data_IF_923511241662
#
_entry.id   IF_923511241662
#
_cell.length_a   1.000
_cell.length_b   1.000
_cell.length_c   1.000
_cell.angle_alpha   90.00
_cell.angle_beta   90.00
_cell.angle_gamma   90.00
#
_symmetry.space_group_name_H-M   'P 1'
#
loop_
_entity.id
_entity.type
_entity.pdbx_description
1 polymer ?
#
# COMPACT_ATOMS: atom_id res chain seq x y z
N UNK A 1 3.80 -9.19 18.12
CA UNK A 1 3.09 -8.10 17.24
C UNK A 1 3.81 -8.30 15.72
N UNK A 2 3.48 -8.18 14.85
CA UNK A 2 4.25 -8.26 13.86
C UNK A 2 4.99 -7.26 13.34
N UNK A 3 6.54 -6.64 12.78
CA UNK A 3 7.23 -5.92 12.74
C UNK A 3 7.99 -6.03 10.99
N UNK A 4 7.73 -5.00 11.00
CA UNK A 4 8.55 -5.12 9.27
C UNK A 4 9.89 -4.83 9.12
N UNK A 5 10.56 -5.44 8.59
CA UNK A 5 12.09 -5.67 8.40
C UNK A 5 12.82 -4.56 7.64
N UNK A 6 14.06 -4.12 8.38
CA UNK A 6 14.33 -2.75 7.87
C UNK A 6 14.85 -2.79 6.44
N UNK A 7 14.77 -1.80 6.02
CA UNK A 7 14.63 -1.63 4.25
C UNK A 7 15.55 0.04 4.14
N UNK A 8 15.97 -0.27 2.83
CA UNK A 8 17.22 1.29 2.20
C UNK A 8 15.83 2.69 2.51
N UNK A 9 14.37 2.37 2.34
CA UNK A 9 13.42 2.97 1.90
C UNK A 9 12.46 3.48 3.11
N UNK A 10 12.96 3.05 4.27
CA UNK A 10 12.01 2.65 5.29
C UNK A 10 12.42 4.05 5.76
N UNK A 11 11.26 4.85 6.28
CA UNK A 11 11.49 6.65 6.60
C UNK A 11 10.38 6.53 7.91
N UNK A 12 10.69 7.77 8.57
CA UNK A 12 9.55 8.84 9.03
C UNK A 12 9.42 7.77 10.72
N UNK A 13 10.43 6.51 10.72
CA UNK A 13 10.09 6.09 12.39
C UNK A 13 10.76 6.69 13.53
N UNK A 14 11.48 7.71 13.20
CA UNK A 14 12.13 8.58 14.33
C UNK A 14 11.42 10.41 14.30
N UNK A 15 10.47 10.50 12.90
CA UNK A 15 9.85 11.90 13.12
C UNK A 15 10.87 12.41 12.12
N UNK A 16 11.79 12.50 11.58
CA UNK A 16 12.98 12.43 10.90
C UNK A 16 12.80 13.05 9.83
N UNK A 17 11.60 12.36 8.71
CA UNK A 17 11.76 12.35 7.21
C UNK A 17 11.42 13.64 6.94
N UNK A 18 12.64 14.12 5.91
CA UNK A 18 12.32 15.39 4.53
C UNK A 18 12.11 15.37 3.86
N UNK A 19 10.89 15.22 3.35
CA UNK A 19 10.65 14.92 1.56
C UNK A 19 11.47 15.71 0.61
N UNK A 20 12.09 16.64 0.77
CA UNK A 20 13.24 17.22 0.26
C UNK A 20 14.21 16.28 -0.07
N UNK A 21 14.84 15.49 0.93
CA UNK A 21 15.57 14.31 1.03
C UNK A 21 14.92 13.07 0.35
N UNK A 22 13.81 12.51 -0.16
CA UNK A 22 13.44 11.51 -0.40
C UNK A 22 13.87 11.78 -2.11
N UNK A 23 14.60 10.97 -2.31
CA UNK A 23 14.89 10.38 -4.32
C UNK A 23 13.57 10.03 -4.85
N UNK A 24 13.32 10.69 -6.13
CA UNK A 24 12.54 10.10 -7.23
C UNK A 24 12.95 9.31 -7.89
N UNK A 25 14.43 9.31 -8.09
CA UNK A 25 14.92 8.21 -8.90
C UNK A 25 16.11 7.61 -8.67
N UNK A 26 16.20 6.53 -8.98
CA UNK A 26 17.74 5.43 -8.40
C UNK A 26 18.98 6.32 -9.24
N UNK A 27 20.09 5.77 -8.66
CA UNK A 27 21.29 6.05 -9.26
C UNK A 27 21.65 5.60 -10.41
N UNK A 28 22.44 6.13 -11.57
CA UNK A 28 22.70 5.26 -13.24
C UNK A 28 23.13 4.03 -12.80
N UNK A 29 23.85 3.91 -11.76
CA UNK A 29 24.42 2.35 -11.51
C UNK A 29 23.36 1.22 -11.41
N UNK A 30 21.59 1.35 -11.07
CA UNK A 30 20.88 0.55 -10.73
C UNK A 30 20.11 0.85 -11.48
N UNK A 31 19.88 0.98 -12.69
CA UNK A 31 18.99 1.00 -13.51
C UNK A 31 19.31 0.14 -14.90
N UNK A 32 20.01 -0.55 -14.61
CA UNK A 32 20.15 -1.66 -16.16
C UNK A 32 19.07 -2.58 -16.14
N UNK A 33 18.32 -2.09 -17.29
CA UNK A 33 17.13 -2.78 -17.29
C UNK A 33 17.14 -4.37 -17.44
N UNK A 34 18.23 -5.19 -18.51
CA UNK A 34 18.30 -6.26 -18.07
C UNK A 34 18.15 -6.83 -16.64
N UNK A 35 19.13 -6.45 -15.87
CA UNK A 35 19.33 -6.88 -14.15
C UNK A 35 17.89 -6.41 -13.89
N UNK A 36 17.73 -5.48 -14.04
CA UNK A 36 16.09 -5.03 -13.33
C UNK A 36 15.26 -6.14 -13.56
N UNK A 37 15.01 -6.44 -14.83
CA UNK A 37 13.68 -7.36 -15.51
C UNK A 37 14.02 -9.07 -15.26
N UNK A 38 15.31 -9.31 -14.67
CA UNK A 38 15.17 -10.22 -14.04
C UNK A 38 15.32 -10.83 -13.16
N UNK A 39 15.82 -9.48 -12.25
CA UNK A 39 15.55 -9.76 -10.72
C UNK A 39 13.46 -9.54 -10.57
N UNK A 40 13.12 -8.61 -10.95
CA UNK A 40 11.50 -8.74 -10.84
C UNK A 40 11.31 -9.98 -11.14
N UNK A 41 11.50 -10.75 -11.78
CA UNK A 41 10.87 -11.75 -12.63
C UNK A 41 11.26 -12.96 -11.58
N UNK A 42 12.20 -12.76 -10.80
CA UNK A 42 12.77 -14.17 -9.40
C UNK A 42 12.13 -13.74 -8.53
N UNK A 43 11.64 -12.49 -8.08
CA UNK A 43 11.03 -11.83 -7.13
C UNK A 43 9.54 -12.15 -7.12
N UNK A 44 8.88 -11.84 -8.30
CA UNK A 44 7.33 -12.53 -8.12
C UNK A 44 7.50 -14.03 -8.26
N UNK A 45 8.03 -14.66 -8.74
CA UNK A 45 8.39 -16.11 -9.03
C UNK A 45 8.01 -16.68 -7.11
N UNK A 46 9.34 -15.93 -6.30
CA UNK A 46 9.12 -15.93 -4.98
C UNK A 46 8.12 -15.63 -4.01
N UNK A 47 7.38 -14.64 -4.51
CA UNK A 47 5.96 -13.94 -4.16
C UNK A 47 5.18 -14.63 -4.24
N UNK A 48 4.61 -15.47 -5.21
CA UNK A 48 3.38 -16.60 -5.37
C UNK A 48 4.14 -17.48 -4.50
N UNK A 49 5.20 -18.03 -4.53
CA UNK A 49 5.45 -19.38 -3.56
C UNK A 49 4.94 -18.77 -2.07
N UNK A 50 5.69 -17.84 -1.26
CA UNK A 50 5.37 -17.41 -0.14
C UNK A 50 4.11 -16.71 0.32
N UNK A 51 3.33 -15.89 -0.71
CA UNK A 51 1.93 -16.00 -0.97
C UNK A 51 0.96 -17.17 -0.77
N UNK A 52 1.65 -18.46 -1.69
CA UNK A 52 0.74 -19.78 -1.05
C UNK A 52 0.94 -20.51 0.07
N UNK A 53 2.53 -20.19 0.98
CA UNK A 53 2.30 -20.90 1.96
C UNK A 53 1.93 -19.94 2.83
N UNK A 54 1.79 -18.52 2.79
CA UNK A 54 1.01 -17.44 3.63
C UNK A 54 -0.31 -18.57 3.70
N UNK A 55 -0.99 -18.69 2.60
CA UNK A 55 -2.32 -18.84 2.14
C UNK A 55 -2.60 -20.34 2.95
N UNK A 56 -1.78 -21.03 2.70
CA UNK A 56 -1.89 -22.77 3.63
C UNK A 56 -1.32 -22.63 4.84
N UNK A 57 -1.01 -21.44 5.34
CA UNK A 57 -1.02 -21.32 6.96
C UNK A 57 -2.35 -20.54 7.92
N UNK A 58 -2.60 -20.05 7.35
CA UNK A 58 -4.05 -19.27 7.34
C UNK A 58 -4.06 -18.95 8.66
N UNK A 59 -3.03 -18.52 9.31
CA UNK A 59 -3.21 -17.68 11.05
C UNK A 59 -2.59 -16.20 10.59
N UNK A 60 -2.01 -15.35 9.76
CA UNK A 60 -1.11 -14.31 9.65
C UNK A 60 -1.80 -14.33 8.76
N UNK A 61 -1.84 -12.31 8.10
CA UNK A 61 -2.04 -11.90 6.77
C UNK A 61 -1.19 -10.64 6.56
N UNK A 62 -0.86 -10.01 5.68
CA UNK A 62 -0.40 -9.08 4.65
C UNK A 62 -1.60 -7.93 4.54
N UNK A 63 -0.93 -6.73 4.82
CA UNK A 63 -2.09 -5.39 4.36
C UNK A 63 -1.26 -4.08 3.45
N UNK A 64 -0.91 -4.49 2.40
CA UNK A 64 -0.19 -3.57 1.51
C UNK A 64 -1.13 -2.49 1.34
N UNK A 65 -0.23 -0.99 1.96
CA UNK A 65 -1.15 0.19 1.18
C UNK A 65 -0.42 1.09 0.44
N UNK A 66 -0.59 1.05 -0.70
CA UNK A 66 -0.27 2.12 -1.86
C UNK A 66 -0.74 3.83 -1.70
N UNK A 67 0.30 4.49 -1.68
CA UNK A 67 -0.16 5.74 -1.56
C UNK A 67 0.60 6.65 -2.56
N UNK A 68 0.08 7.77 -3.84
CA UNK A 68 0.83 8.78 -4.52
C UNK A 68 0.15 9.36 -5.23
N UNK A 69 0.83 10.49 -5.35
CA UNK A 69 0.21 11.64 -6.45
C UNK A 69 -0.54 10.93 -7.97
N UNK A 70 -1.34 11.51 -8.73
CA UNK A 70 -2.29 10.87 -9.71
C UNK A 70 -0.92 10.59 -10.57
N UNK A 71 -1.11 9.52 -11.17
CA UNK A 71 -0.06 9.18 -12.57
C UNK A 71 1.48 8.88 -11.98
N UNK A 72 1.60 8.76 -11.02
CA UNK A 72 2.45 7.60 -10.06
C UNK A 72 2.67 6.49 -10.37
N UNK A 73 1.96 5.56 -10.80
CA UNK A 73 1.66 4.49 -11.25
C UNK A 73 1.00 3.29 -11.07
N UNK A 74 0.81 3.87 -9.63
CA UNK A 74 -0.28 2.67 -8.02
C UNK A 74 -0.53 1.25 -8.90
N UNK A 75 -1.77 1.39 -9.96
CA UNK A 75 -2.03 0.35 -10.87
C UNK A 75 -1.28 -0.24 -11.50
N UNK A 76 -0.41 0.14 -12.16
CA UNK A 76 0.42 -0.62 -12.99
C UNK A 76 1.68 -1.13 -11.84
N UNK A 77 1.77 -0.51 -10.71
CA UNK A 77 2.79 -1.57 -10.05
C UNK A 77 1.73 -2.71 -9.33
N UNK A 78 0.61 -2.75 -8.94
CA UNK A 78 -0.01 -3.70 -8.21
C UNK A 78 -0.06 -4.39 -9.20
N UNK A 79 -0.32 -4.64 -10.15
CA UNK A 79 -0.82 -5.18 -11.79
C UNK A 79 0.85 -5.85 -12.09
N UNK A 80 1.50 -5.77 -11.61
CA UNK A 80 3.29 -5.70 -12.22
C UNK A 80 3.65 -6.82 -11.57
N UNK A 81 3.76 -6.37 -9.80
CA UNK A 81 4.24 -6.90 -8.80
C UNK A 81 3.60 -8.26 -8.81
N UNK A 82 2.17 -8.58 -8.60
CA UNK A 82 1.47 -9.49 -8.55
C UNK A 82 1.12 -10.47 -9.49
N UNK A 83 1.28 -10.17 -10.09
CA UNK A 83 0.97 -10.82 -11.87
C UNK A 83 1.22 -12.51 -12.02
N UNK A 84 1.82 -12.68 -10.84
CA UNK A 84 2.19 -14.10 -10.59
C UNK A 84 1.19 -15.16 -9.42
N UNK A 85 0.86 -13.87 -8.65
CA UNK A 85 0.18 -14.37 -7.42
C UNK A 85 -1.77 -15.33 -7.46
N UNK A 86 -1.72 -15.86 -6.73
CA UNK A 86 -3.29 -16.83 -6.71
C UNK A 86 -3.95 -15.81 -6.36
N UNK A 87 -4.91 -15.35 -7.33
CA UNK A 87 -5.85 -14.38 -7.23
C UNK A 87 -6.92 -15.03 -5.73
N UNK A 88 -7.13 -15.79 -5.83
CA UNK A 88 -8.01 -16.52 -4.07
C UNK A 88 -7.32 -16.00 -3.18
N UNK A 89 -5.77 -16.12 -2.98
CA UNK A 89 -5.43 -15.47 -2.16
C UNK A 89 -4.67 -13.88 -1.83
N UNK A 90 -5.08 -13.50 -2.77
CA UNK A 90 -5.14 -11.81 -2.61
C UNK A 90 -6.04 -11.16 -3.44
N UNK A 91 -6.50 -9.78 -2.26
CA UNK A 91 -7.24 -8.95 -2.85
C UNK A 91 -7.21 -7.36 -2.88
N UNK A 92 -7.38 -7.02 -4.02
CA UNK A 92 -6.93 -5.47 -4.44
C UNK A 92 -8.30 -4.56 -3.80
N UNK A 93 -8.70 -3.91 -3.00
CA UNK A 93 -9.15 -3.05 -2.86
C UNK A 93 -8.89 -1.32 -3.08
N UNK A 94 -9.97 -0.80 -4.52
CA UNK A 94 -9.48 0.02 -4.92
C UNK A 94 -10.46 1.58 -3.94
N UNK A 95 -9.75 2.63 -3.30
CA UNK A 95 -11.26 3.62 -2.55
C UNK A 95 -11.03 4.73 -3.58
N UNK A 96 -11.80 5.02 -3.86
CA UNK A 96 -12.63 6.15 -4.08
C UNK A 96 -13.01 7.65 -3.26
N UNK A 97 -13.96 8.30 -4.18
CA UNK A 97 -14.75 9.25 -2.94
C UNK A 97 -15.90 8.34 -2.72
N UNK A 98 -15.79 8.84 -1.51
CA UNK A 98 -16.27 8.42 -0.32
C UNK A 98 -18.41 8.29 -1.03
N UNK A 99 -18.80 6.98 -0.85
CA UNK A 99 -20.20 6.94 -1.27
C UNK A 99 -20.94 7.81 0.20
N UNK A 100 -22.07 7.78 -0.39
CA UNK A 100 -23.47 8.24 0.51
C UNK A 100 -23.05 7.50 1.80
N UNK A 101 -23.43 6.09 2.09
CA UNK A 101 -22.96 5.05 3.24
C UNK A 101 -21.73 5.40 3.54
N UNK A 102 -21.01 5.44 3.21
CA UNK A 102 -19.34 5.78 3.24
C UNK A 102 -18.94 6.76 4.23
N UNK A 103 -20.04 7.48 4.46
CA UNK A 103 -20.07 9.03 4.85
C UNK A 103 -20.92 8.77 6.35
N UNK A 104 -21.74 8.04 6.33
CA UNK A 104 -22.88 7.64 7.13
C UNK A 104 -22.32 7.27 8.27
N UNK A 105 -20.94 6.76 8.01
CA UNK A 105 -19.89 5.70 8.89
C UNK A 105 -18.90 6.88 9.49
N UNK A 106 -17.93 6.21 10.15
CA UNK A 106 -16.21 6.43 10.43
C UNK A 106 -15.23 6.53 9.73
N UNK A 107 -14.82 7.28 9.14
CA UNK A 107 -13.71 7.22 7.60
C UNK A 107 -13.09 5.97 7.98
N UNK A 108 -12.95 5.46 9.25
CA UNK A 108 -12.32 3.93 9.09
C UNK A 108 -13.08 2.66 8.38
N UNK A 109 -14.68 2.98 8.71
CA UNK A 109 -15.41 1.70 8.41
C UNK A 109 -15.24 1.24 6.92
N UNK A 110 -15.02 2.03 6.15
CA UNK A 110 -14.63 1.43 4.49
C UNK A 110 -13.16 0.76 4.24
N UNK A 111 -12.88 0.96 5.68
CA UNK A 111 -11.29 0.39 4.91
C UNK A 111 -11.17 -0.90 6.14
N UNK A 112 -11.68 -0.88 7.32
CA UNK A 112 -11.66 -2.42 8.11
C UNK A 112 -12.29 -2.90 7.74
N UNK A 113 -13.68 -3.03 6.60
CA UNK A 113 -14.42 -4.17 5.75
C UNK A 113 -13.51 -4.69 4.76
N UNK A 114 -12.60 -4.69 4.38
CA UNK A 114 -11.78 -4.36 3.13
C UNK A 114 -10.56 -4.94 3.33
N UNK A 115 -10.23 -5.14 4.88
CA UNK A 115 -8.90 -5.54 5.22
C UNK A 115 -8.64 -7.17 5.36
N UNK A 116 -7.26 -7.56 4.83
CA UNK A 116 -7.33 -9.23 4.83
C UNK A 116 -7.88 -9.88 5.76
N UNK A 117 -8.69 -11.00 5.18
CA UNK A 117 -8.65 -12.22 6.00
C UNK A 117 -7.51 -12.62 6.29
N UNK A 118 -7.55 -13.80 7.23
CA UNK A 118 -6.27 -14.67 7.59
C UNK A 118 -5.89 -15.33 6.28
N UNK A 119 -3.98 -15.48 6.31
CA UNK A 119 -3.81 -15.73 4.93
C UNK A 119 -3.67 -15.36 3.66
N UNK A 120 -3.91 -14.22 3.90
CA UNK A 120 -4.71 -13.63 2.64
C UNK A 120 -3.82 -12.09 2.25
N UNK A 121 -2.99 -12.11 1.36
CA UNK A 121 -2.34 -10.73 1.28
C UNK A 121 -3.59 -9.34 0.66
N UNK A 122 -4.09 -8.36 1.14
CA UNK A 122 -4.91 -7.16 1.05
C UNK A 122 -3.97 -6.33 0.39
N UNK A 123 -4.02 -5.56 -0.27
CA UNK A 123 -4.00 -4.45 -1.26
C UNK A 123 -4.42 -3.26 -1.33
N UNK A 124 -5.09 -1.88 -0.89
CA UNK A 124 -5.13 -0.87 -0.49
C UNK A 124 -4.74 -0.33 -1.73
N UNK A 125 -5.26 0.45 -3.09
CA UNK A 125 -4.77 1.38 -4.03
C UNK A 125 -5.75 2.74 -3.30
N UNK A 126 -4.73 3.61 -2.57
CA UNK A 126 -5.44 4.71 -1.83
C UNK A 126 -6.09 3.43 -0.28
N UNK A 127 -6.24 4.70 0.23
CA UNK A 127 -6.59 4.12 1.62
C UNK A 127 -7.22 5.29 2.17
N UNK A 128 -7.49 4.52 3.63
CA UNK A 128 -8.01 5.51 5.05
C UNK A 128 -6.82 6.90 4.74
N UNK A 129 -5.57 6.84 4.06
CA UNK A 129 -4.75 7.77 4.21
C UNK A 129 -5.72 8.83 3.50
N UNK A 130 -6.38 8.79 2.54
CA UNK A 130 -7.23 9.93 2.06
C UNK A 130 -7.40 11.05 2.90
N UNK A 131 -7.68 10.84 3.88
CA UNK A 131 -8.21 11.11 5.20
C UNK A 131 -7.50 12.43 5.78
N UNK A 132 -6.29 11.65 6.23
CA UNK A 132 -4.71 12.61 6.02
C UNK A 132 -4.05 13.55 5.05
N UNK A 133 -4.20 12.93 3.59
CA UNK A 133 -3.75 13.34 2.13
C UNK A 133 -4.89 14.26 1.54
N UNK A 134 -5.84 13.80 0.62
CA UNK A 134 -6.89 14.86 -0.14
C UNK A 134 -7.47 15.74 0.84
N UNK A 135 -8.17 15.36 2.25
CA UNK A 135 -9.03 15.93 3.01
C UNK A 135 -9.00 17.30 3.18
N UNK A 136 -7.16 16.81 3.79
CA UNK A 136 -6.37 18.13 4.38
C UNK A 136 -6.15 18.94 3.29
N UNK A 137 -5.74 18.29 2.31
CA UNK A 137 -6.01 19.31 1.23
C UNK A 137 -6.89 20.41 1.01
N UNK A 138 -7.99 19.44 0.81
CA UNK A 138 -9.71 20.37 1.04
C UNK A 138 -10.60 20.01 2.24
N UNK A 139 -10.16 20.90 2.88
CA UNK A 139 -10.78 20.95 4.45
C UNK A 139 -12.61 20.91 4.25
N UNK A 140 -12.73 21.60 3.11
CA UNK A 140 -13.91 21.54 3.24
C UNK A 140 -14.58 20.37 3.14
N UNK A 141 -13.93 19.21 2.99
CA UNK A 141 -14.85 17.60 2.69
C UNK A 141 -15.07 17.40 4.07
N UNK A 142 -14.39 17.90 5.14
CA UNK A 142 -14.87 17.22 6.71
C UNK A 142 -16.19 17.85 6.78
N UNK A 143 -16.97 18.70 5.97
CA UNK A 143 -18.46 19.23 6.33
C UNK A 143 -19.33 18.41 5.90
N UNK A 144 -19.01 17.13 4.67
CA UNK A 144 -19.61 16.10 4.77
C UNK A 144 -19.56 14.85 5.56
N UNK A 145 -18.49 14.90 6.39
CA UNK A 145 -18.05 13.56 7.27
C UNK A 145 -19.10 13.77 8.37
N UNK A 146 -19.58 15.25 8.95
CA UNK A 146 -20.70 15.45 9.90
C UNK A 146 -20.11 15.01 11.37
N UNK A 147 -19.54 15.79 11.31
CA UNK A 147 -18.20 16.03 12.63
C UNK A 147 -18.84 17.27 13.78
N UNK A 148 -18.84 16.41 15.04
CA UNK A 148 -19.92 17.59 15.65
C UNK A 148 -18.86 19.12 16.31
N UNK A 149 -17.62 18.47 16.36
CA UNK A 149 -16.74 19.58 16.56
C UNK A 149 -15.49 20.21 15.93
N UNK A 150 -16.50 20.64 14.63
CA UNK A 150 -15.32 21.39 13.35
C UNK A 150 -15.88 22.62 13.90
N UNK A 151 -14.31 23.21 13.87
CA UNK A 151 -13.99 24.83 13.91
C UNK A 151 -14.87 25.78 12.67
N UNK A 152 -15.19 26.70 13.17
CA UNK A 152 -16.24 27.81 12.14
C UNK A 152 -15.13 27.80 10.81
N UNK A 153 -13.97 27.67 10.98
CA UNK A 153 -12.83 28.27 10.06
C UNK A 153 -11.60 27.03 10.05
N UNK A 154 -11.74 26.33 8.70
CA UNK A 154 -11.35 25.13 8.19
C UNK A 154 -9.55 25.62 7.98
N UNK A 155 -8.60 26.47 8.73
CA UNK A 155 -7.39 26.82 8.35
C UNK A 155 -6.57 25.64 9.13
N UNK A 156 -5.14 25.98 8.34
CA UNK A 156 -4.50 24.83 8.73
C UNK A 156 -3.63 25.02 10.72
N UNK A 157 -4.61 25.92 10.71
CA UNK A 157 -4.23 26.37 12.55
C UNK A 157 -4.95 25.70 13.46
N UNK A 158 -6.58 26.00 13.01
CA UNK A 158 -7.24 25.47 13.75
C UNK A 158 -7.83 24.14 13.45
N UNK A 159 -7.05 23.35 12.57
CA UNK A 159 -7.68 21.90 12.59
C UNK A 159 -6.19 20.97 13.05
N UNK A 160 -4.79 21.52 13.12
CA UNK A 160 -3.97 21.44 14.20
C UNK A 160 -4.41 20.07 14.66
N UNK A 161 -5.10 20.64 16.09
CA UNK A 161 -5.46 19.44 17.26
C UNK A 161 -6.09 18.02 16.35
N UNK A 162 -7.08 18.41 15.48
CA UNK A 162 -7.89 17.70 14.65
C UNK A 162 -6.88 16.98 13.66
N UNK A 163 -5.61 16.76 12.96
CA UNK A 163 -4.90 16.29 12.10
C UNK A 163 -4.50 15.59 13.01
N UNK A 164 -3.39 15.58 14.33
CA UNK A 164 -3.20 14.86 15.29
C UNK A 164 -4.00 13.76 15.76
N UNK A 165 -5.05 13.74 16.33
CA UNK A 165 -6.14 12.62 16.68
C UNK A 165 -6.07 12.18 15.19
N UNK A 166 -6.86 12.45 13.56
CA UNK A 166 -6.63 11.40 12.90
C UNK A 166 -5.32 10.72 12.50
N UNK A 167 -4.03 11.39 12.66
CA UNK A 167 -2.72 10.21 12.63
C UNK A 167 -2.82 9.45 13.87
N UNK A 168 -3.42 9.70 14.96
CA UNK A 168 -3.43 8.83 16.45
C UNK A 168 -4.34 7.31 16.17
N UNK A 169 -5.80 7.89 15.24
CA UNK A 169 -6.34 6.81 15.23
C UNK A 169 -5.95 5.92 13.62
N UNK A 170 -4.75 6.76 12.63
CA UNK A 170 -4.26 5.59 12.13
C UNK A 170 -3.78 4.56 12.10
N UNK A 171 -2.61 5.46 13.54
CA UNK A 171 -1.59 4.49 14.62
C UNK A 171 -2.26 3.28 15.27
N UNK A 172 -3.28 3.29 15.71
CA UNK A 172 -4.00 2.80 16.75
C UNK A 172 -4.60 1.65 15.69
N UNK A 173 -5.31 1.87 14.33
CA UNK A 173 -5.51 0.69 13.64
C UNK A 173 -4.38 -0.33 13.15
N UNK A 174 -3.49 0.50 12.57
CA UNK A 174 -2.56 -0.35 12.44
C UNK A 174 -1.74 -1.23 13.46
N UNK A 175 -1.73 -0.64 14.42
CA UNK A 175 -1.18 -1.16 16.02
C UNK A 175 -2.19 -2.48 16.24
N UNK A 176 -3.34 -2.20 16.17
CA UNK A 176 -4.62 -3.11 16.23
C UNK A 176 -4.36 -4.19 15.22
N UNK A 177 -4.32 -4.08 13.92
CA UNK A 177 -4.18 -5.29 13.14
C UNK A 177 -2.88 -5.76 13.07
N UNK A 178 -1.63 -5.22 13.95
CA UNK A 178 -0.39 -5.73 13.66
C UNK A 178 -0.63 -6.90 15.00
N UNK A 179 -1.28 -6.28 15.99
CA UNK A 179 -1.74 -7.34 17.41
C UNK A 179 -2.35 -8.84 16.77
N UNK A 180 -3.42 -8.65 15.89
CA UNK A 180 -3.87 -9.75 15.19
C UNK A 180 -3.37 -10.15 14.27
N UNK A 181 -2.22 -9.91 13.80
CA UNK A 181 -1.60 -11.02 13.06
C UNK A 181 -1.32 -10.74 11.72
N UNK A 182 -2.01 -9.40 11.33
CA UNK A 182 -1.60 -8.60 10.49
C UNK A 182 -0.60 -7.95 10.06
N UNK A 183 0.87 -7.73 8.92
CA UNK A 183 1.59 -7.07 8.55
C UNK A 183 1.39 -6.04 7.93
N UNK A 184 1.41 -4.64 8.34
CA UNK A 184 1.12 -3.71 7.71
C UNK A 184 2.51 -3.25 6.72
N UNK A 185 2.58 -2.69 5.47
CA UNK A 185 3.45 -1.88 4.41
C UNK A 185 3.04 -0.54 3.69
N UNK A 186 3.53 -0.17 4.10
CA UNK A 186 3.02 1.40 3.21
C UNK A 186 4.31 1.76 2.27
N UNK A 187 3.74 2.06 1.39
CA UNK A 187 4.28 2.36 0.20
C UNK A 187 4.11 3.73 -0.43
N UNK A 188 4.73 4.45 -0.43
CA UNK A 188 4.38 6.24 -1.00
C UNK A 188 5.40 6.06 -2.53
N UNK A 189 4.65 6.04 -3.44
CA UNK A 189 5.44 6.05 -4.23
C UNK A 189 6.39 7.70 -5.00
N UNK A 190 7.35 8.02 -4.90
CA UNK A 190 7.30 9.23 -4.82
C UNK A 190 8.06 9.49 -6.20
N UNK A 191 7.20 10.17 -6.97
CA UNK A 191 7.24 10.95 -8.61
C UNK A 191 7.56 12.04 -8.52
N UNK A 192 8.74 12.34 -9.17
CA UNK A 192 9.01 13.45 -9.54
C UNK A 192 7.83 14.48 -10.09
N UNK A 193 7.52 15.89 -9.73
CA UNK A 193 6.37 16.70 -10.25
C UNK A 193 6.39 16.67 -12.53
N UNK A 194 8.04 17.06 -12.44
CA UNK A 194 8.40 16.46 -14.06
C UNK A 194 7.73 15.43 -14.39
N UNK A 195 8.17 14.44 -13.38
CA UNK A 195 7.92 12.88 -14.35
C UNK A 195 6.29 12.70 -14.36
N UNK A 196 5.09 13.65 -13.54
CA UNK A 196 4.22 13.41 -13.56
C UNK A 196 3.85 14.18 -14.83
N UNK A 197 4.37 15.36 -15.01
CA UNK A 197 3.67 16.15 -16.15
C UNK A 197 4.11 15.11 -17.85
N UNK A 198 4.89 14.54 -17.73
CA UNK A 198 5.58 13.37 -18.76
C UNK A 198 4.41 12.36 -19.08
N UNK A 199 3.77 11.40 -17.91
CA UNK A 199 2.95 10.86 -18.03
C UNK A 199 1.44 11.75 -17.94
N UNK A 200 1.15 12.40 -17.85
CA UNK A 200 0.29 13.07 -18.07
C UNK A 200 -0.39 13.45 -19.82
N UNK A 201 1.22 13.99 -20.10
CA UNK A 201 1.14 14.22 -22.00
C UNK A 201 0.82 12.64 -22.84
N UNK A 202 1.76 11.73 -21.73
CA UNK A 202 1.89 10.80 -22.47
C UNK A 202 0.01 10.02 -22.39
N UNK A 203 -0.49 10.45 -21.30
CA UNK A 203 -2.21 10.49 -21.26
C UNK A 203 -2.98 10.58 -22.53
N UNK A 204 -2.44 11.81 -22.90
CA UNK A 204 -3.07 13.04 -23.71
C UNK A 204 -2.86 12.77 -25.51
N UNK A 205 -1.57 12.19 -25.40
CA UNK A 205 -1.11 11.83 -26.33
C UNK A 205 -1.63 10.41 -27.09
N UNK A 206 -1.63 9.56 -26.26
CA UNK A 206 -2.05 7.74 -27.01
C UNK A 206 -3.22 7.95 -26.61
N UNK A 207 -3.70 7.46 -27.55
CA UNK A 207 -5.50 6.71 -27.70
C UNK A 207 -5.63 6.01 -26.69
N UNK A 208 -4.92 5.24 -26.64
CA UNK A 208 -5.49 3.89 -25.77
C UNK A 208 -5.56 4.29 -24.11
N UNK A 209 -4.62 5.43 -23.72
CA UNK A 209 -4.55 6.13 -22.35
C UNK A 209 -5.69 6.61 -22.03
N UNK A 210 -6.51 7.07 -23.20
CA UNK A 210 -6.98 8.62 -23.07
C UNK A 210 -8.21 8.70 -21.85
N UNK A 211 -8.67 7.43 -21.63
CA UNK A 211 -10.10 7.27 -20.29
C UNK A 211 -9.18 6.95 -19.27
N UNK A 212 -8.12 7.14 -19.02
CA UNK A 212 -7.11 7.18 -17.80
C UNK A 212 -7.48 8.95 -17.35
N UNK A 213 -7.27 9.81 -18.23
CA UNK A 213 -7.45 11.20 -18.36
C UNK A 213 -8.75 12.05 -17.32
N UNK A 214 -8.30 12.98 -16.56
CA UNK A 214 -9.07 13.53 -15.78
C UNK A 214 -8.96 14.80 -15.49
N UNK A 215 -9.48 15.98 -16.57
CA UNK A 215 -9.42 17.26 -15.95
C UNK A 215 -9.04 18.10 -14.75
N UNK A 216 -9.74 16.73 -13.83
CA UNK A 216 -9.85 17.33 -12.17
C UNK A 216 -8.15 16.52 -11.85
N UNK A 217 -7.09 15.80 -12.69
CA UNK A 217 -5.62 15.57 -11.90
C UNK A 217 -4.91 16.93 -12.27
N UNK A 218 -5.36 17.62 -13.10
CA UNK A 218 -4.46 18.98 -13.83
C UNK A 218 -4.62 19.97 -12.66
N UNK A 219 -6.14 19.82 -12.07
CA UNK A 219 -5.95 20.80 -10.62
C UNK A 219 -5.47 20.54 -9.33
N UNK A 220 -5.10 18.89 -8.99
CA UNK A 220 -5.06 18.57 -8.10
C UNK A 220 -3.46 18.51 -8.60
N UNK A 221 -2.85 18.44 -9.37
CA UNK A 221 -1.43 18.81 -9.85
C UNK A 221 -1.09 20.01 -9.82
N UNK A 222 -2.10 21.41 -9.26
CA UNK A 222 -1.62 23.02 -9.05
C UNK A 222 -1.69 22.68 -7.82
N UNK A 223 -2.25 21.88 -6.74
CA UNK A 223 -2.36 21.93 -5.28
C UNK A 223 -0.66 21.12 -4.55
N UNK A 224 0.13 21.28 -5.44
CA UNK A 224 1.61 20.20 -5.84
C UNK A 224 2.17 20.19 -4.55
N UNK A 225 2.07 21.52 -3.88
CA UNK A 225 3.26 21.68 -2.55
C UNK A 225 2.26 21.50 -1.08
N UNK A 226 1.05 21.84 -1.14
CA UNK A 226 0.04 21.22 -0.05
C UNK A 226 0.21 19.69 -0.15
N UNK A 227 0.01 18.85 -1.29
CA UNK A 227 -0.06 17.42 -1.20
C UNK A 227 1.58 16.80 -0.63
N UNK A 228 2.71 17.32 -0.88
CA UNK A 228 3.74 17.45 -0.61
C UNK A 228 3.68 18.12 0.85
N UNK A 229 3.56 18.59 1.33
CA UNK A 229 3.76 18.98 2.82
C UNK A 229 2.62 18.22 3.61
N UNK A 230 1.44 17.92 3.39
CA UNK A 230 0.63 16.83 3.73
C UNK A 230 1.52 15.29 3.59
N UNK A 231 1.90 15.12 2.73
CA UNK A 231 2.83 13.57 3.00
C UNK A 231 3.80 13.60 4.04
N UNK A 232 4.77 15.08 3.88
CA UNK A 232 5.82 14.81 4.82
C UNK A 232 4.87 14.78 6.17
N UNK A 233 4.42 15.08 7.00
CA UNK A 233 3.22 15.59 7.92
C UNK A 233 2.92 14.17 8.31
N UNK A 234 2.16 13.52 7.62
CA UNK A 234 1.63 12.47 7.72
C UNK A 234 2.52 11.54 7.80
N UNK A 235 3.77 11.03 7.11
CA UNK A 235 4.67 10.15 7.12
C UNK A 235 5.65 9.87 8.17
N UNK A 236 5.82 11.36 8.70
CA UNK A 236 6.28 11.30 10.35
C UNK A 236 5.45 11.17 11.37
N UNK A 237 4.32 11.15 11.46
CA UNK A 237 3.06 11.15 12.21
C UNK A 237 2.81 9.44 12.09
N UNK A 238 2.91 9.04 11.10
CA UNK A 238 2.10 7.80 11.30
C UNK A 238 3.06 6.62 10.66
N UNK A 239 4.29 6.81 10.67
CA UNK A 239 5.30 5.80 10.33
C UNK A 239 6.05 4.90 11.56
N UNK A 240 5.57 3.90 11.86
CA UNK A 240 6.13 2.84 12.68
C UNK A 240 6.61 1.98 12.86
N UNK A 241 6.98 1.14 13.69
CA UNK A 241 7.87 -0.27 13.85
C UNK A 241 7.37 -1.50 12.79
N UNK A 242 5.57 -1.63 13.59
CA UNK A 242 4.70 -2.50 13.35
C UNK A 242 4.16 -1.74 11.72
N UNK A 243 3.89 -1.01 11.02
CA UNK A 243 3.42 -0.48 10.13
C UNK A 243 4.52 0.89 9.59
N UNK A 244 5.78 0.47 9.17
CA UNK A 244 6.44 1.64 8.66
C UNK A 244 5.93 1.90 6.82
N UNK A 245 6.57 3.14 6.51
CA UNK A 245 6.67 4.04 5.26
C UNK A 245 7.79 3.49 5.06
N UNK A 246 7.97 2.73 3.38
CA UNK A 246 8.78 3.24 2.23
C UNK A 246 8.41 4.24 1.48
N UNK A 247 9.18 5.26 0.91
CA UNK A 247 9.05 6.01 -0.19
C UNK A 247 10.25 5.67 -1.19
N UNK A 248 9.37 5.01 -2.13
CA UNK A 248 10.15 4.18 -3.32
C UNK A 248 9.86 5.50 -4.36
N UNK A 249 11.58 5.84 -4.85
CA UNK A 249 11.42 7.02 -6.12
C UNK A 249 10.98 5.81 -7.34
N UNK A 250 9.86 6.61 -7.68
CA UNK A 250 8.95 6.50 -8.97
C UNK A 250 8.78 6.83 -10.24
N UNK A 251 10.18 7.59 -10.61
CA UNK A 251 10.33 7.95 -12.31
C UNK A 251 10.87 7.06 -12.76
N UNK A 252 11.54 6.19 -12.26
CA UNK A 252 11.93 4.49 -13.50
C UNK A 252 10.57 3.84 -12.81
N UNK A 253 9.86 3.64 -14.00
CA UNK A 253 8.79 2.32 -13.69
C UNK A 253 9.25 1.16 -12.99
N UNK A 254 10.34 0.20 -13.99
CA UNK A 254 10.99 -0.77 -13.68
C UNK A 254 11.64 -0.76 -12.39
N UNK A 255 12.56 0.31 -11.83
CA UNK A 255 12.83 0.37 -10.61
C UNK A 255 11.79 0.39 -9.29
N UNK A 256 10.95 1.05 -9.45
CA UNK A 256 10.14 1.61 -8.69
C UNK A 256 9.45 -0.36 -8.08
N UNK A 257 9.53 -1.14 -9.22
CA UNK A 257 8.47 -2.25 -9.05
C UNK A 257 9.23 -3.51 -8.91
N UNK A 258 10.84 -3.35 -8.84
CA UNK A 258 11.54 -4.29 -8.28
C UNK A 258 11.56 -3.86 -7.02
N UNK A 259 11.60 -2.46 -6.45
CA UNK A 259 11.81 -1.95 -5.23
C UNK A 259 10.32 -2.78 -3.99
N UNK A 260 9.90 -2.35 -4.84
CA UNK A 260 8.20 -2.97 -3.98
C UNK A 260 8.55 -4.05 -4.05
N UNK A 261 8.61 -5.33 -5.40
CA UNK A 261 8.39 -6.76 -4.90
C UNK A 261 9.29 -6.82 -4.00
N UNK A 262 10.80 -6.65 -3.73
CA UNK A 262 12.25 -6.75 -3.14
C UNK A 262 11.70 -6.43 -1.51
N UNK A 263 10.71 -5.32 -1.22
CA UNK A 263 10.56 -5.12 0.72
C UNK A 263 9.29 -6.00 0.64
N UNK A 264 8.03 -6.67 -0.38
CA UNK A 264 7.33 -7.39 0.05
C UNK A 264 7.78 -8.66 0.43
N UNK A 265 8.50 -9.17 -0.63
CA UNK A 265 9.39 -10.74 -0.53
C UNK A 265 10.11 -10.54 0.96
N UNK A 266 10.75 -9.50 1.14
CA UNK A 266 12.21 -9.50 2.35
C UNK A 266 10.79 -9.95 3.73
N UNK A 267 10.07 -9.02 3.61
CA UNK A 267 8.77 -9.31 4.28
C UNK A 267 8.38 -10.60 4.85
N UNK A 268 7.53 -10.95 3.79
CA UNK A 268 6.89 -12.70 3.95
C UNK A 268 7.99 -13.82 4.21
N UNK A 269 9.37 -13.15 3.43
CA UNK A 269 10.55 -14.44 4.00
C UNK A 269 10.60 -14.08 5.88
N UNK A 270 10.55 -13.12 6.32
CA UNK A 270 10.72 -12.50 7.55
C UNK A 270 9.58 -13.03 8.32
N UNK A 271 8.33 -13.08 7.89
CA UNK A 271 7.40 -13.65 8.66
C UNK A 271 7.13 -15.44 8.31
N UNK A 272 8.26 -15.28 7.57
CA UNK A 272 8.52 -17.32 7.62
C UNK A 272 7.47 -18.61 7.50
N UNK A 273 5.85 -18.25 6.31
CA UNK A 273 4.62 -18.63 6.54
C UNK A 273 4.98 -20.61 6.37
N UNK A 274 4.78 -21.11 6.61
CA UNK A 274 4.49 -22.48 6.37
C UNK A 274 3.60 -23.04 6.18
N UNK A 275 3.41 -24.35 5.06
CA UNK A 275 2.70 -24.94 5.13
C UNK A 275 2.39 -26.23 6.19
N UNK A 276 0.72 -26.01 6.91
CA UNK A 276 0.40 -26.47 8.08
C UNK A 276 0.56 -28.52 8.02
N UNK A 277 1.10 -28.86 9.30
CA UNK A 277 1.46 -29.93 9.45
C UNK A 277 0.38 -31.01 9.22
N UNK A 278 0.01 -32.37 8.47
CA UNK A 278 -0.42 -33.16 9.02
C UNK A 278 -0.43 -33.66 9.72
N UNK A 279 -1.77 -33.94 11.08
CA UNK A 279 -2.07 -34.41 12.22
C UNK A 279 -1.34 -36.48 11.45
N UNK A 280 -0.49 -36.26 12.06
CA UNK A 280 0.07 -38.29 12.25
C UNK A 280 -1.54 -39.52 12.00
N UNK A 281 -2.33 -39.15 12.78
CA UNK A 281 -3.53 -39.51 12.38
C UNK A 281 -4.22 -39.56 11.37
N UNK A 282 -4.29 -38.75 10.38
CA UNK A 282 -4.49 -38.37 9.19
C UNK A 282 -3.64 -38.87 7.86
N UNK A 283 -2.49 -38.53 8.67
CA UNK A 283 -1.11 -39.19 7.32
C UNK A 283 -1.31 -40.70 7.39
N UNK A 284 -1.51 -41.68 8.43
CA UNK A 284 -1.54 -42.68 8.59
C UNK A 284 -2.48 -43.41 7.58
N UNK A 285 -3.58 -42.63 7.13
CA UNK A 285 -4.62 -42.69 6.03
C UNK A 285 -4.29 -42.52 4.64
N UNK A 286 -3.08 -42.09 4.52
CA UNK A 286 -2.75 -41.71 3.13
C UNK A 286 -2.31 -42.76 2.23
N UNK A 287 -1.90 -43.91 2.40
CA UNK A 287 -1.53 -45.44 2.02
C UNK A 287 -3.10 -45.90 1.82
N UNK A 288 -3.63 -46.05 2.59
CA UNK A 288 -5.02 -46.68 2.28
C UNK A 288 -5.90 -45.65 1.45
N UNK A 289 -5.90 -44.32 1.32
CA UNK A 289 -6.46 -43.61 0.21
C UNK A 289 -5.77 -43.84 -1.00
N UNK A 290 -4.95 -43.74 -1.06
CA UNK A 290 -4.36 -43.95 -2.30
C UNK A 290 -4.41 -44.99 -2.76
N UNK A 291 -4.16 -46.26 -2.04
CA UNK A 291 -4.84 -47.60 -2.38
C UNK A 291 -6.00 -48.13 -2.94
N UNK A 292 -6.95 -47.11 -1.96
CA UNK A 292 -8.41 -47.15 -2.71
C UNK A 292 -8.64 -46.29 -4.33
N UNK A 293 -7.42 -45.23 -4.72
CA UNK A 293 -8.36 -44.31 -5.99
C UNK A 293 -6.88 -45.47 -6.81
N UNK A 294 -6.00 -45.90 -6.52
CA UNK A 294 -5.57 -46.50 -7.63
C UNK A 294 -6.07 -47.95 -8.07
N UNK A 295 -7.22 -48.19 -7.29
CA UNK A 295 -8.26 -49.32 -7.61
C UNK A 295 -9.51 -49.14 -8.57
N UNK A 296 -9.69 -47.86 -8.42
CA UNK A 296 -10.22 -46.95 -9.60
C UNK A 296 -10.56 -47.44 -10.89
#
# INVERSE_FOLDING_TARGET
>A
MLKAVKSNFQVGIDNQFKLSEAATIADKSELDKKTLKKELGDLRQELAELQHQLFAEDKRSLLIVFQAMDAAGKDSTIRSVFNRVNPAGCQVSSFKQPSSLELDHDFMWRSNIRAPERGKIGIFNRSYYEEGLVVRVHPDYLKYQRLNDLPETLDEKNLQGFWQNRFESFNDYEKHLARNGTLVLKFWLNVSKEEQKNRFLSRLNEPEKNWKFSSGDIKERALWNDYMHAYEELINHTSKEHAPWYAIPADNKLYMRVQVARTIVENLRAMNPQFPKVEKKESEKFDEMRNLLESE
#
